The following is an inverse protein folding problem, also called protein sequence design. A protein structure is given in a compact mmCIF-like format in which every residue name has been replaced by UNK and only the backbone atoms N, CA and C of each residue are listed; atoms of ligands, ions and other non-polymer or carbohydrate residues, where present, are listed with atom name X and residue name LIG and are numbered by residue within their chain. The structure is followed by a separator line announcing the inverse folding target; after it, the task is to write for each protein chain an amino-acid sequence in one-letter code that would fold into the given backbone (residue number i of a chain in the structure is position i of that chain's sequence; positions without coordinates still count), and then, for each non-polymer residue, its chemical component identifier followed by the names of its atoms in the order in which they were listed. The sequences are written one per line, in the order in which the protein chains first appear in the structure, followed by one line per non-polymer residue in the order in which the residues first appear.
data_IF_725544485272
#
_entry.id   IF_725544485272
#
_cell.length_a   1.000
_cell.length_b   1.000
_cell.length_c   1.000
_cell.angle_alpha   90.00
_cell.angle_beta   90.00
_cell.angle_gamma   90.00
#
_symmetry.space_group_name_H-M   'P 1'
#
loop_
_entity.id
_entity.type
_entity.pdbx_description
1 polymer ?
#
# COMPACT_ATOMS: atom_id res chain seq x y z
N UNK A 1 -26.83 16.40 -5.72
CA UNK A 1 -25.38 15.60 -6.02
C UNK A 1 -24.47 15.59 -5.51
N UNK A 2 -24.30 15.13 -4.91
CA UNK A 2 -22.71 15.67 -4.11
C UNK A 2 -21.85 14.66 -4.72
N UNK A 3 -21.33 15.60 -5.70
CA UNK A 3 -19.63 14.59 -6.44
C UNK A 3 -18.77 14.48 -5.29
N UNK A 4 -19.33 13.73 -4.29
CA UNK A 4 -17.63 12.60 -3.44
C UNK A 4 -16.85 12.38 -4.98
N UNK A 5 -15.79 13.46 -4.53
CA UNK A 5 -14.15 13.58 -5.19
C UNK A 5 -13.99 12.26 -4.02
N UNK A 6 -13.85 11.32 -5.07
CA UNK A 6 -13.06 9.44 -4.33
C UNK A 6 -11.89 10.03 -5.02
N UNK A 7 -11.03 10.84 -4.42
CA UNK A 7 -9.78 10.29 -4.15
C UNK A 7 -9.07 8.90 -3.82
N UNK A 8 -8.93 8.34 -4.96
CA UNK A 8 -9.01 7.12 -4.70
C UNK A 8 -7.89 6.52 -3.69
N UNK A 9 -7.96 5.76 -2.52
CA UNK A 9 -6.64 5.64 -1.93
C UNK A 9 -5.35 5.36 -2.66
N UNK A 10 -5.82 4.03 -3.49
CA UNK A 10 -4.97 3.87 -4.78
C UNK A 10 -3.70 4.74 -4.77
N UNK A 11 -4.39 5.61 -4.90
CA UNK A 11 -3.09 7.00 -5.60
C UNK A 11 -1.70 7.02 -4.75
N UNK A 12 -2.02 7.89 -3.15
CA UNK A 12 -1.12 8.13 -2.53
C UNK A 12 -0.55 6.64 -2.15
N UNK A 13 -1.08 5.61 -1.96
CA UNK A 13 0.05 4.19 -1.74
C UNK A 13 0.45 4.51 -2.63
N UNK A 14 0.56 4.10 -4.27
CA UNK A 14 1.50 3.92 -5.43
C UNK A 14 2.63 5.34 -5.31
N UNK A 15 2.39 6.21 -5.46
CA UNK A 15 2.90 8.00 -5.44
C UNK A 15 3.91 7.38 -4.03
N UNK A 16 3.56 6.96 -3.01
CA UNK A 16 4.65 6.70 -1.81
C UNK A 16 5.55 5.31 -2.03
N UNK A 17 5.76 4.52 -2.51
CA UNK A 17 5.96 3.50 -3.27
C UNK A 17 7.16 3.76 -3.97
N UNK A 18 6.61 4.46 -5.05
CA UNK A 18 7.14 5.03 -6.21
C UNK A 18 8.50 5.96 -5.25
N UNK A 19 8.28 7.20 -4.51
CA UNK A 19 9.09 8.05 -4.14
C UNK A 19 9.97 6.73 -2.92
N UNK A 20 9.99 6.28 -2.03
CA UNK A 20 10.77 5.07 -1.91
C UNK A 20 11.42 4.72 -2.27
N UNK A 21 11.02 3.79 -3.64
CA UNK A 21 11.95 3.60 -4.42
C UNK A 21 13.27 4.45 -4.80
N UNK A 22 12.53 5.77 -5.17
CA UNK A 22 13.86 6.77 -5.02
C UNK A 22 14.61 7.32 -4.14
N UNK A 23 13.91 7.03 -3.08
CA UNK A 23 15.08 7.15 -1.50
C UNK A 23 15.62 6.58 -1.90
N UNK A 24 15.62 5.01 -1.82
CA UNK A 24 16.60 3.77 -1.92
C UNK A 24 17.86 3.87 -2.77
N UNK A 25 17.32 4.03 -4.30
CA UNK A 25 18.19 4.67 -4.95
C UNK A 25 19.34 5.56 -4.74
N UNK A 26 18.89 6.67 -3.91
CA UNK A 26 19.82 7.57 -3.63
C UNK A 26 20.37 7.20 -2.43
N UNK A 27 19.84 6.72 -1.78
CA UNK A 27 20.74 6.12 -0.28
C UNK A 27 21.59 5.00 -0.82
N UNK A 28 21.50 4.65 -1.44
CA UNK A 28 22.37 3.11 -1.46
C UNK A 28 23.42 3.42 -2.99
N UNK A 29 23.36 4.32 -3.54
CA UNK A 29 23.71 5.05 -4.39
C UNK A 29 25.28 4.23 -4.75
N UNK A 30 25.77 4.44 -3.72
CA UNK A 30 27.83 4.27 -3.98
C UNK A 30 27.81 2.29 -3.70
N UNK A 31 26.79 1.48 -3.29
CA UNK A 31 26.71 0.21 -3.45
C UNK A 31 25.80 -0.60 -3.93
N UNK A 32 26.07 -0.85 -5.67
CA UNK A 32 24.81 -1.70 -6.41
C UNK A 32 23.96 -3.08 -5.89
N UNK A 33 25.18 -3.66 -4.67
CA UNK A 33 24.89 -4.92 -4.30
C UNK A 33 23.81 -4.57 -3.00
N UNK A 34 24.07 -4.07 -1.99
CA UNK A 34 23.29 -3.26 -0.97
C UNK A 34 21.78 -2.98 -1.52
N UNK A 35 21.96 -1.72 -3.04
CA UNK A 35 20.70 -1.12 -3.44
C UNK A 35 19.63 -1.88 -3.56
N UNK A 36 20.47 -3.11 -4.64
CA UNK A 36 19.51 -3.99 -5.40
C UNK A 36 19.14 -5.15 -4.04
N UNK A 37 19.74 -5.73 -3.08
CA UNK A 37 19.03 -6.32 -2.09
C UNK A 37 18.20 -5.43 -1.20
N UNK A 38 18.24 -4.50 -0.60
CA UNK A 38 17.68 -3.45 -0.35
C UNK A 38 15.69 -3.67 -1.18
N UNK A 39 16.08 -2.78 -2.37
CA UNK A 39 14.69 -2.98 -3.58
C UNK A 39 14.08 -4.31 -3.51
N UNK A 40 15.09 -5.09 -3.84
CA UNK A 40 13.98 -6.37 -3.85
C UNK A 40 13.19 -6.76 -2.87
N UNK A 41 13.71 -6.58 -1.59
CA UNK A 41 13.47 -6.83 -0.25
C UNK A 41 11.88 -5.83 -0.19
N UNK A 42 12.16 -4.74 -0.05
CA UNK A 42 11.21 -3.89 -0.47
C UNK A 42 10.10 -4.14 -0.88
N UNK A 43 10.03 -4.37 -2.32
CA UNK A 43 9.27 -4.79 -3.64
C UNK A 43 8.36 -5.89 -3.22
N UNK A 44 9.35 -6.97 -2.44
CA UNK A 44 8.70 -8.20 -1.72
C UNK A 44 7.40 -8.11 -1.16
N UNK A 45 7.74 -7.19 0.41
CA UNK A 45 7.16 -6.45 1.22
C UNK A 45 5.89 -6.06 0.96
N UNK A 46 5.97 -4.96 -0.45
CA UNK A 46 4.52 -4.67 -0.62
C UNK A 46 3.83 -5.24 -1.69
N UNK A 47 4.01 -6.41 -2.06
CA UNK A 47 3.91 -7.52 -3.04
C UNK A 47 3.03 -8.38 -1.92
N UNK A 48 3.29 -8.75 -0.68
CA UNK A 48 2.80 -9.28 0.45
C UNK A 48 1.73 -8.63 0.86
N UNK A 49 1.59 -7.61 1.37
CA UNK A 49 0.59 -6.66 2.26
C UNK A 49 -0.01 -6.51 1.30
N UNK A 50 -0.62 -6.22 -0.38
CA UNK A 50 -1.50 -5.87 -1.37
C UNK A 50 -1.99 -7.23 -0.91
N UNK A 51 -1.58 -8.37 -0.97
CA UNK A 51 -2.24 -9.96 -0.78
C UNK A 51 -2.73 -9.65 0.71
N UNK A 52 -2.35 -9.56 1.86
CA UNK A 52 -2.51 -9.32 3.01
C UNK A 52 -3.90 -8.57 3.09
N UNK A 53 -3.62 -7.09 2.34
CA UNK A 53 -5.07 -6.08 2.66
C UNK A 53 -5.63 -6.98 1.72
N UNK A 54 -5.98 -7.69 0.82
CA UNK A 54 -6.94 -7.70 -0.31
C UNK A 54 -7.90 -8.98 0.82
N UNK A 55 -7.30 -9.63 1.11
CA UNK A 55 -7.73 -11.01 2.34
C UNK A 55 -8.20 -10.47 3.48
N UNK A 56 -7.29 -10.01 3.95
CA UNK A 56 -8.17 -8.68 5.66
C UNK A 56 -9.59 -8.13 5.22
N UNK A 57 -9.92 -7.33 3.69
CA UNK A 57 -10.67 -6.34 3.55
C UNK A 57 -11.86 -7.42 3.13
N UNK A 58 -11.54 -8.77 2.80
CA UNK A 58 -12.22 -9.72 2.55
C UNK A 58 -13.15 -10.14 3.88
N UNK A 59 -12.34 -10.50 4.87
CA UNK A 59 -12.52 -11.33 6.06
C UNK A 59 -13.45 -10.02 6.50
N UNK A 60 -13.35 -8.93 6.70
CA UNK A 60 -14.00 -7.68 7.38
C UNK A 60 -15.54 -7.53 6.85
N UNK A 61 -15.54 -7.90 5.64
CA UNK A 61 -16.31 -7.70 4.84
C UNK A 61 -17.48 -9.32 4.83
N UNK A 62 -17.24 -10.23 5.46
CA UNK A 62 -17.72 -11.62 5.30
C UNK A 62 -18.91 -11.55 5.87
N UNK A 63 -19.30 -10.18 6.96
CA UNK A 63 -20.92 -10.03 7.58
C UNK A 63 -21.98 -9.85 6.42
N UNK A 64 -21.30 -9.61 5.41
CA UNK A 64 -22.25 -9.79 3.77
C UNK A 64 -22.08 -10.25 2.69
N UNK A 65 -23.46 -10.82 1.94
CA UNK A 65 -23.37 -11.13 0.30
C UNK A 65 -22.02 -10.53 -0.23
N UNK A 66 -21.37 -11.46 -0.54
CA UNK A 66 -20.14 -10.91 -1.53
C UNK A 66 -20.21 -9.90 -2.97
N UNK A 67 -21.98 -10.04 -3.77
CA UNK A 67 -22.53 -9.88 -4.60
C UNK A 67 -23.27 -8.28 -4.21
N UNK A 68 -23.74 -8.17 -2.89
CA UNK A 68 -23.92 -7.23 -2.29
C UNK A 68 -23.24 -5.87 -2.69
N UNK A 69 -24.36 -4.91 -2.05
CA UNK A 69 -23.69 -3.27 -2.32
C UNK A 69 -22.74 -2.84 -1.13
N UNK A 70 -23.69 -3.71 0.15
CA UNK A 70 -23.08 -3.32 1.76
C UNK A 70 -21.46 -4.39 1.66
N UNK A 71 -21.34 -5.37 0.79
CA UNK A 71 -19.85 -6.13 1.08
C UNK A 71 -18.87 -5.20 -0.03
N UNK A 72 -19.59 -4.78 -1.16
CA UNK A 72 -18.66 -3.60 -1.85
C UNK A 72 -18.04 -2.20 -1.14
N UNK A 73 -19.01 -1.73 -0.58
CA UNK A 73 -18.84 -1.00 0.90
C UNK A 73 -17.81 -1.16 1.99
N UNK A 74 -18.14 -2.27 2.53
CA UNK A 74 -17.22 -2.78 3.77
C UNK A 74 -15.66 -3.08 3.29
N UNK A 75 -15.62 -3.78 1.83
CA UNK A 75 -14.08 -3.79 1.07
C UNK A 75 -13.38 -2.44 0.80
N UNK A 76 -14.27 -1.45 0.15
CA UNK A 76 -13.80 -0.22 -0.35
C UNK A 76 -13.21 0.58 0.86
N UNK A 77 -14.36 0.58 2.22
CA UNK A 77 -13.48 1.41 3.10
C UNK A 77 -12.47 0.41 4.08
N UNK A 78 -12.27 -0.78 4.12
CA UNK A 78 -10.99 -1.47 4.79
C UNK A 78 -10.09 -1.39 3.93
N UNK A 79 -9.72 -1.17 2.58
CA UNK A 79 -8.94 -1.15 1.43
C UNK A 79 -8.36 0.34 1.90
N UNK A 80 -9.38 1.42 1.82
CA UNK A 80 -9.35 2.87 2.11
C UNK A 80 -8.31 3.51 3.24
N UNK A 81 -8.74 2.59 4.46
CA UNK A 81 -7.90 2.86 5.96
C UNK A 81 -6.91 1.95 5.61
N UNK A 82 -6.51 0.40 5.24
CA UNK A 82 -4.86 0.16 5.08
C UNK A 82 -4.29 1.11 4.20
N UNK A 83 -4.96 1.10 2.94
CA UNK A 83 -3.92 2.09 2.15
C UNK A 83 -3.46 3.28 2.88
N UNK A 84 -3.99 4.10 3.63
CA UNK A 84 -3.67 5.32 4.49
C UNK A 84 -2.66 4.54 5.72
N UNK A 85 -2.61 3.33 6.56
CA UNK A 85 -2.11 3.00 7.22
C UNK A 85 -0.28 3.09 6.70
N UNK A 86 -0.54 1.66 5.54
CA UNK A 86 0.32 1.83 4.71
C UNK A 86 1.51 2.91 3.92
N UNK A 87 0.70 3.80 3.34
CA UNK A 87 1.35 4.98 2.85
C UNK A 87 2.16 5.74 4.39
N UNK A 88 1.49 5.82 5.77
CA UNK A 88 2.47 6.36 6.83
C UNK A 88 3.55 5.32 6.76
N UNK A 89 2.79 4.22 6.75
CA UNK A 89 4.52 2.90 7.22
C UNK A 89 5.56 3.15 6.23
N UNK A 90 5.13 3.45 5.07
CA UNK A 90 6.31 3.75 4.31
C UNK A 90 7.07 4.89 3.88
N UNK A 91 6.49 6.02 4.76
CA UNK A 91 6.93 7.44 4.95
C UNK A 91 7.80 7.10 6.12
N UNK A 92 7.87 6.21 6.66
CA UNK A 92 8.46 6.20 8.29
C UNK A 92 9.35 5.18 7.76
N UNK A 93 9.58 4.72 6.99
CA UNK A 93 11.27 3.49 7.00
C UNK A 93 12.08 4.20 6.91
N UNK A 94 13.09 3.75 7.60
CA UNK A 94 14.60 4.71 7.55
C UNK A 94 15.46 4.12 6.38
N UNK A 95 15.34 5.09 5.36
CA UNK A 95 16.27 4.54 3.97
C UNK A 95 17.87 5.16 4.34
N UNK A 96 18.31 5.65 5.25
CA UNK A 96 19.59 6.29 5.59
C UNK A 96 20.15 5.32 5.76
N UNK A 97 21.16 5.17 4.98
CA UNK A 97 22.70 4.17 5.77
C UNK A 97 23.77 5.20 6.71
#
# INVERSE_FOLDING_TARGET
MLRITKTSPKKPLIRSILAAKVRIDKAFKADETIKKNYLDVFIEAQRGWLKYRDNQCKLEAHIADENSNPYTVFTNNCIARLDEERTAQIKKIPYDS
#
